data_IF_376363600700
#
_entry.id   IF_376363600700
#
_cell.length_a   1.000
_cell.length_b   1.000
_cell.length_c   1.000
_cell.angle_alpha   90.00
_cell.angle_beta   90.00
_cell.angle_gamma   90.00
#
_symmetry.space_group_name_H-M   'P 1'
#
loop_
_entity.id
_entity.type
_entity.pdbx_description
1 polymer ?
#
# COMPACT_ATOMS: atom_id res chain seq x y z
N UNK A 1 8.66 1.70 -12.65
CA UNK A 1 7.45 1.06 -12.44
C UNK A 1 6.66 1.99 -11.62
N UNK A 2 5.20 1.37 -11.29
CA UNK A 2 4.62 1.75 -10.03
C UNK A 2 4.05 1.09 -9.12
N UNK A 3 4.65 1.48 -7.66
CA UNK A 3 4.92 0.97 -6.44
C UNK A 3 3.91 1.77 -5.28
N UNK A 4 3.32 0.53 -5.31
CA UNK A 4 2.29 1.44 -3.86
C UNK A 4 2.92 1.12 -2.37
N UNK A 5 3.43 1.81 -1.80
CA UNK A 5 3.54 1.28 -0.30
C UNK A 5 2.76 1.69 0.52
N UNK A 6 2.33 0.33 1.40
CA UNK A 6 1.19 0.60 2.37
C UNK A 6 1.27 1.17 3.98
N UNK A 7 1.39 2.04 4.60
CA UNK A 7 1.80 2.22 5.77
C UNK A 7 1.09 3.07 6.35
N UNK A 8 0.70 3.23 7.62
CA UNK A 8 0.27 4.06 8.64
C UNK A 8 0.14 5.94 8.38
N UNK A 9 1.06 6.20 7.37
CA UNK A 9 1.47 7.42 6.70
C UNK A 9 2.89 7.78 6.30
N UNK A 10 3.22 8.85 6.11
CA UNK A 10 4.44 9.40 5.33
C UNK A 10 5.58 10.02 6.52
N UNK A 11 4.85 9.99 7.52
CA UNK A 11 5.72 10.47 8.36
C UNK A 11 7.01 9.49 9.68
N UNK A 12 6.76 8.29 8.91
CA UNK A 12 7.74 7.03 9.16
C UNK A 12 9.32 7.28 8.40
N UNK A 13 9.94 7.09 9.29
CA UNK A 13 11.35 7.64 8.42
C UNK A 13 11.79 6.27 7.71
N UNK A 14 11.54 5.16 7.81
CA UNK A 14 11.77 4.13 6.72
C UNK A 14 10.56 3.95 5.46
N UNK A 15 9.39 4.90 5.49
CA UNK A 15 8.72 4.71 4.42
C UNK A 15 8.65 5.90 3.27
N UNK A 16 9.48 6.85 4.40
CA UNK A 16 10.12 8.07 3.20
C UNK A 16 11.35 7.96 2.99
N UNK A 17 11.88 6.97 3.44
CA UNK A 17 13.18 6.46 2.57
C UNK A 17 13.19 5.78 1.34
N UNK A 18 12.16 4.77 1.87
CA UNK A 18 12.10 3.52 0.93
C UNK A 18 11.39 4.56 -0.45
N UNK A 19 10.49 5.37 -0.26
CA UNK A 19 9.97 6.56 -1.48
C UNK A 19 10.88 7.57 -2.13
N UNK A 20 11.46 8.10 -1.21
CA UNK A 20 13.44 8.57 -1.73
C UNK A 20 13.87 7.84 -2.71
N UNK A 21 14.52 6.16 -2.39
CA UNK A 21 15.07 5.52 -3.22
C UNK A 21 14.29 5.70 -4.15
N UNK A 22 13.03 4.10 -4.35
CA UNK A 22 12.63 4.31 -5.55
C UNK A 22 12.09 5.25 -6.15
N UNK A 23 11.88 6.61 -5.88
CA UNK A 23 12.13 7.59 -6.55
C UNK A 23 13.29 7.98 -7.59
N UNK A 24 14.72 7.74 -6.50
CA UNK A 24 16.10 8.21 -7.31
C UNK A 24 16.15 6.97 -8.57
N UNK A 25 16.05 5.82 -8.17
CA UNK A 25 15.52 5.01 -9.13
C UNK A 25 14.97 4.92 -10.78
N UNK A 26 13.72 6.30 -10.65
CA UNK A 26 13.03 6.41 -11.57
C UNK A 26 11.69 5.55 -11.68
N UNK A 27 11.29 5.29 -10.65
CA UNK A 27 9.98 4.75 -10.19
C UNK A 27 8.88 5.34 -9.50
N UNK A 28 7.31 4.99 -9.66
CA UNK A 28 6.47 6.04 -9.66
C UNK A 28 5.67 5.43 -8.26
N UNK A 29 6.24 6.34 -7.23
CA UNK A 29 5.58 6.06 -5.77
C UNK A 29 4.66 6.67 -5.45
N UNK A 30 3.78 5.63 -4.95
CA UNK A 30 2.22 5.81 -3.88
C UNK A 30 2.30 5.43 -2.96
N UNK A 31 2.12 6.64 -1.36
CA UNK A 31 2.33 5.88 -0.11
C UNK A 31 0.90 5.90 0.42
N UNK A 32 0.28 4.95 0.50
CA UNK A 32 -1.39 4.21 0.73
C UNK A 32 -1.02 4.48 2.18
N UNK A 33 -2.41 4.66 2.87
CA UNK A 33 -3.14 4.68 4.57
C UNK A 33 -3.75 3.33 4.07
N UNK A 34 -3.00 2.21 4.85
CA UNK A 34 -3.45 0.64 4.84
C UNK A 34 -4.73 1.03 5.96
N UNK A 35 -4.79 1.27 6.50
CA UNK A 35 -5.77 1.74 7.30
C UNK A 35 -7.18 2.10 6.72
N UNK A 36 -7.65 2.95 6.08
CA UNK A 36 -8.50 3.27 4.56
C UNK A 36 -8.49 2.49 3.50
N UNK A 37 -7.46 0.98 3.51
CA UNK A 37 -8.02 0.18 2.68
C UNK A 37 -9.36 -0.79 2.71
N UNK A 38 -9.90 -1.01 1.66
CA UNK A 38 -10.81 -1.82 2.64
C UNK A 38 -10.80 -3.28 0.95
N UNK A 39 -10.51 -4.48 1.72
CA UNK A 39 -10.37 -5.69 1.01
C UNK A 39 -11.82 -6.10 1.02
N UNK A 40 -12.53 -6.42 -0.40
CA UNK A 40 -13.13 -6.78 -0.93
C UNK A 40 -13.14 -8.35 -1.23
N UNK A 41 -13.52 -9.27 -0.18
CA UNK A 41 -12.62 -11.08 -0.68
C UNK A 41 -14.41 -11.74 -1.63
N UNK A 42 -14.43 -11.53 -2.86
CA UNK A 42 -15.46 -11.98 -3.33
C UNK A 42 -14.66 -13.16 -4.11
N UNK A 43 -15.90 -14.07 -3.75
CA UNK A 43 -14.87 -15.68 -4.68
C UNK A 43 -14.43 -15.59 -6.18
N UNK A 44 -14.65 -14.83 -6.87
CA UNK A 44 -14.02 -14.29 -8.37
C UNK A 44 -13.34 -13.07 -8.57
N UNK A 45 -13.13 -12.44 -8.00
CA UNK A 45 -12.66 -11.19 -7.98
C UNK A 45 -12.42 -9.92 -6.80
N UNK A 46 -11.49 -10.73 -5.87
CA UNK A 46 -11.48 -9.55 -5.04
C UNK A 46 -10.29 -8.45 -5.17
N UNK A 47 -10.61 -7.25 -4.87
CA UNK A 47 -10.55 -6.23 -5.20
C UNK A 47 -10.03 -5.29 -3.98
N UNK A 48 -8.91 -4.36 -3.61
CA UNK A 48 -9.04 -3.56 -2.93
C UNK A 48 -9.21 -2.03 -3.17
N UNK A 49 -9.80 -1.48 -2.36
CA UNK A 49 -10.24 0.03 -2.55
C UNK A 49 -9.54 0.86 -1.19
N UNK A 50 -9.33 2.45 -1.88
CA UNK A 50 -8.78 3.20 -1.17
C UNK A 50 -9.44 4.29 -1.52
N UNK A 51 -10.09 4.70 -0.35
CA UNK A 51 -10.86 5.90 -0.51
C UNK A 51 -12.49 5.70 -1.72
N UNK A 52 -12.84 4.93 -1.48
CA UNK A 52 -13.89 4.88 -3.09
C UNK A 52 -13.20 4.37 -4.25
N UNK A 53 -11.79 4.27 -4.50
CA UNK A 53 -11.34 4.32 -5.55
C UNK A 53 -10.47 2.79 -5.26
N UNK A 54 -10.68 2.01 -7.09
CA UNK A 54 -10.12 0.51 -6.56
C UNK A 54 -8.51 0.77 -6.62
N UNK A 55 -7.77 -0.02 -6.30
CA UNK A 55 -6.48 -0.06 -5.83
C UNK A 55 -5.75 -0.74 -7.00
N UNK A 56 -5.88 -0.03 -7.90
CA UNK A 56 -5.72 -0.94 -9.15
C UNK A 56 -3.72 -0.26 -10.05
N UNK A 57 -3.92 -0.72 -10.76
CA UNK A 57 -2.34 -0.69 -11.33
C UNK A 57 -0.97 -0.42 -11.52
N UNK A 58 -0.43 -0.93 -9.98
CA UNK A 58 1.09 -0.69 -9.87
C UNK A 58 1.55 -2.32 -10.08
N UNK A 59 2.30 -2.02 -10.12
CA UNK A 59 3.71 -3.31 -10.80
C UNK A 59 3.80 -3.92 -9.36
N UNK A 60 4.18 -3.43 -8.33
CA UNK A 60 4.47 -3.66 -6.80
C UNK A 60 3.69 -3.33 -5.85
N UNK A 61 3.69 -3.84 -5.00
CA UNK A 61 3.09 -3.26 -3.45
C UNK A 61 4.10 -3.78 -1.94
N UNK A 62 4.20 -2.91 -1.54
CA UNK A 62 4.97 -3.13 -0.24
C UNK A 62 4.84 -2.80 1.20
N UNK A 63 4.20 -4.05 1.75
CA UNK A 63 3.23 -4.28 3.11
C UNK A 63 4.22 -3.39 4.11
N UNK A 64 3.82 -2.26 4.67
CA UNK A 64 4.43 -1.65 6.22
C UNK A 64 3.41 -1.63 6.90
N UNK A 65 3.18 -3.23 7.44
CA UNK A 65 2.13 -2.89 8.24
C UNK A 65 2.11 -3.37 9.61
N UNK A 66 1.71 -2.32 10.78
CA UNK A 66 2.75 -2.62 11.98
C UNK A 66 1.91 -3.70 12.40
N UNK A 67 2.50 -4.50 13.64
CA UNK A 67 2.39 -6.14 14.39
C UNK A 67 1.24 -6.04 14.60
N UNK A 68 0.06 -5.23 15.20
CA UNK A 68 -0.64 -4.85 15.67
C UNK A 68 -2.24 -4.89 14.99
N UNK A 69 -1.96 -4.57 13.61
CA UNK A 69 -2.47 -4.58 12.35
C UNK A 69 -2.43 -5.49 11.61
N UNK A 70 -2.38 -7.06 11.84
CA UNK A 70 -2.19 -7.70 10.94
C UNK A 70 -3.46 -8.47 11.44
N UNK A 71 -4.44 -8.25 12.19
CA UNK A 71 -5.12 -9.39 12.65
C UNK A 71 -6.39 -9.65 11.54
N UNK A 72 -6.32 -9.00 10.16
CA UNK A 72 -6.88 -9.98 9.12
C UNK A 72 -6.36 -11.36 8.71
N UNK A 73 -6.47 -11.60 8.33
CA UNK A 73 -5.90 -13.88 7.85
C UNK A 73 -6.16 -14.40 8.86
N UNK A 74 -6.44 -14.35 9.89
CA UNK A 74 -7.26 -15.94 10.40
C UNK A 74 -8.46 -16.25 10.35
#
# INVERSE_FOLDING_TARGET
MKIAILSNGPGNYSTRRLKEVASAHGHRVRVVKYKECYASIEQSNPTVSYRGKELSGFDAIIPRIASNMTGYGT
#
